data_IF_930726675797
#
_entry.id   IF_930726675797
#
_cell.length_a   1.000
_cell.length_b   1.000
_cell.length_c   1.000
_cell.angle_alpha   90.00
_cell.angle_beta   90.00
_cell.angle_gamma   90.00
#
_symmetry.space_group_name_H-M   'P 1'
#
loop_
_entity.id
_entity.type
_entity.pdbx_description
1 polymer ?
#
# COMPACT_ATOMS: atom_id res chain seq x y z
N UNK A 1 4.23 12.02 1.61
CA UNK A 1 3.64 10.92 2.67
C UNK A 1 4.67 9.89 3.44
N UNK A 2 4.56 9.30 4.08
CA UNK A 2 5.67 8.60 4.75
C UNK A 2 5.56 7.39 3.63
N UNK A 3 4.66 6.49 3.32
CA UNK A 3 4.53 6.11 2.01
C UNK A 3 5.65 6.19 0.91
N UNK A 4 5.63 7.38 0.44
CA UNK A 4 6.75 7.83 -0.28
C UNK A 4 8.61 7.89 -0.04
N UNK A 5 7.99 7.88 1.39
CA UNK A 5 9.98 7.48 1.99
C UNK A 5 10.41 5.85 2.35
N UNK A 6 9.25 5.33 2.39
CA UNK A 6 9.65 3.88 2.52
C UNK A 6 9.18 3.08 1.23
N UNK A 7 8.85 3.57 0.25
CA UNK A 7 9.09 3.01 -1.04
C UNK A 7 10.87 3.92 -1.93
N UNK A 8 11.30 4.83 -0.97
CA UNK A 8 12.71 5.03 -1.90
C UNK A 8 13.37 4.28 -0.85
N UNK A 9 13.22 3.81 0.48
CA UNK A 9 13.91 3.36 1.49
C UNK A 9 13.84 1.23 0.85
N UNK A 10 12.77 0.92 1.30
CA UNK A 10 12.72 -0.33 0.73
C UNK A 10 12.21 -0.65 -0.44
N UNK A 11 12.01 0.36 -1.13
CA UNK A 11 12.00 -0.10 -3.23
C UNK A 11 10.39 -0.63 -2.93
N UNK A 12 9.94 -1.25 -4.16
CA UNK A 12 8.73 -1.53 -4.42
C UNK A 12 7.48 -1.67 -2.87
N UNK A 13 6.77 -1.96 -2.99
CA UNK A 13 6.00 -2.17 -1.60
C UNK A 13 4.78 -2.94 -2.07
N UNK A 14 5.34 -4.81 -2.68
CA UNK A 14 4.94 -5.69 -3.36
C UNK A 14 5.48 -6.87 -2.54
N UNK A 15 4.42 -7.19 -1.94
CA UNK A 15 4.29 -8.69 -1.30
C UNK A 15 5.05 -9.63 -2.13
N UNK A 16 4.77 -9.48 -3.29
CA UNK A 16 5.41 -10.54 -4.78
C UNK A 16 5.71 -9.42 -6.08
N UNK A 17 6.64 -10.22 -6.42
CA UNK A 17 7.42 -9.39 -7.36
C UNK A 17 6.40 -9.18 -8.88
N UNK A 18 5.49 -10.23 -9.15
CA UNK A 18 4.66 -10.03 -9.82
C UNK A 18 3.29 -8.87 -9.72
N UNK A 19 3.31 -8.59 -8.60
CA UNK A 19 2.26 -7.19 -8.20
C UNK A 19 2.56 -6.19 -8.48
N UNK A 20 4.02 -5.88 -8.54
CA UNK A 20 4.76 -4.46 -8.44
C UNK A 20 4.42 -3.70 -9.36
N UNK A 21 4.15 -2.05 -9.20
CA UNK A 21 3.92 -1.69 -10.15
C UNK A 21 5.14 -0.85 -10.95
N UNK A 22 6.22 -0.69 -10.06
CA UNK A 22 7.92 -0.09 -10.47
C UNK A 22 8.96 -1.71 -11.20
N UNK A 23 8.51 -2.57 -10.43
CA UNK A 23 9.02 -3.65 -10.58
C UNK A 23 8.52 -5.04 -11.04
N UNK A 24 7.85 -5.30 -11.62
CA UNK A 24 6.93 -6.27 -11.94
C UNK A 24 8.07 -7.62 -12.51
N UNK A 25 8.24 -8.56 -11.87
CA UNK A 25 9.03 -9.71 -12.22
C UNK A 25 7.46 -10.93 -12.30
N UNK A 26 7.54 -11.59 -13.38
CA UNK A 26 7.53 -13.13 -13.38
C UNK A 26 7.75 -14.29 -12.33
N UNK A 27 6.67 -14.70 -11.99
CA UNK A 27 7.01 -15.43 -10.58
C UNK A 27 7.69 -16.53 -11.20
N UNK A 28 9.24 -16.78 -10.73
CA UNK A 28 10.20 -18.25 -11.19
C UNK A 28 9.53 -19.55 -11.51
N UNK A 29 8.99 -19.62 -9.85
CA UNK A 29 8.16 -20.77 -9.51
C UNK A 29 6.90 -21.02 -9.71
N UNK A 30 6.10 -20.23 -10.39
CA UNK A 30 4.47 -20.45 -9.99
C UNK A 30 3.97 -21.11 -11.51
N UNK A 31 3.25 -22.43 -11.17
CA UNK A 31 2.21 -23.00 -12.12
C UNK A 31 1.23 -22.11 -12.89
N UNK A 32 1.23 -21.01 -12.20
CA UNK A 32 0.43 -19.92 -13.20
C UNK A 32 1.13 -19.09 -13.65
N UNK A 33 2.57 -19.04 -13.50
CA UNK A 33 3.45 -17.84 -14.31
C UNK A 33 3.11 -17.97 -16.24
N UNK A 34 2.89 -18.92 -16.94
CA UNK A 34 2.75 -19.23 -17.85
C UNK A 34 1.33 -18.85 -18.31
N UNK A 35 0.45 -18.87 -17.36
CA UNK A 35 -1.30 -18.75 -17.47
C UNK A 35 -1.53 -17.02 -17.92
N UNK A 36 -2.79 -16.69 -18.58
CA UNK A 36 -3.49 -15.33 -18.59
C UNK A 36 -3.61 -15.16 -17.30
N UNK A 37 -3.91 -15.92 -16.17
CA UNK A 37 -4.21 -15.75 -15.04
C UNK A 37 -4.01 -16.18 -13.86
N UNK A 38 -3.57 -15.50 -12.67
CA UNK A 38 -3.10 -16.07 -11.64
C UNK A 38 -3.76 -15.82 -10.27
N UNK A 39 -4.58 -16.81 -10.14
CA UNK A 39 -5.69 -16.20 -9.04
C UNK A 39 -5.01 -15.59 -7.55
N UNK A 40 -3.97 -15.99 -7.11
CA UNK A 40 -3.09 -15.41 -5.89
C UNK A 40 -2.79 -13.66 -6.23
N UNK A 41 -2.31 -13.55 -7.81
CA UNK A 41 -1.81 -12.05 -8.48
C UNK A 41 -3.10 -11.06 -7.81
N UNK A 42 -4.59 -11.78 -7.74
CA UNK A 42 -5.45 -10.28 -7.60
C UNK A 42 -5.26 -10.31 -6.09
N UNK A 43 -5.56 -11.25 -5.31
CA UNK A 43 -5.55 -10.70 -3.38
C UNK A 43 -4.13 -10.15 -3.03
N UNK A 44 -3.06 -10.77 -3.65
CA UNK A 44 -1.95 -9.69 -3.66
C UNK A 44 -1.88 -8.31 -4.29
N UNK A 45 -2.31 -8.14 -5.16
CA UNK A 45 -2.74 -6.86 -5.17
C UNK A 45 -3.36 -6.27 -4.63
N UNK A 46 -4.49 -6.90 -3.60
CA UNK A 46 -5.70 -6.01 -3.05
C UNK A 46 -4.49 -6.09 -1.55
N UNK A 47 -3.98 -6.73 -1.71
CA UNK A 47 -2.54 -6.34 -0.03
C UNK A 47 -2.03 -5.12 -0.44
N UNK A 48 -1.39 -5.70 -1.83
CA UNK A 48 -0.09 -4.59 -1.97
C UNK A 48 -1.00 -3.06 -1.73
N UNK A 49 -2.01 -2.71 -2.04
CA UNK A 49 -2.85 -1.40 -2.36
C UNK A 49 -3.07 -1.32 -0.72
N UNK A 50 -3.91 -2.12 -0.27
CA UNK A 50 -4.02 -2.01 1.29
C UNK A 50 -2.87 -1.10 2.11
N UNK A 51 -1.54 -1.92 1.78
CA UNK A 51 -0.35 -0.92 2.40
C UNK A 51 0.32 -0.39 2.20
N UNK A 52 -0.29 0.45 0.55
CA UNK A 52 0.04 1.34 0.43
C UNK A 52 -0.67 2.72 0.89
N UNK A 53 -2.34 2.44 0.85
CA UNK A 53 -2.98 3.19 1.29
C UNK A 53 -2.71 3.67 2.38
N UNK A 54 -2.74 2.44 3.25
CA UNK A 54 -1.97 2.77 4.99
C UNK A 54 -0.63 4.02 5.14
N UNK A 55 0.24 3.48 4.24
CA UNK A 55 1.33 4.57 4.37
C UNK A 55 1.09 5.91 3.87
N UNK A 56 0.60 5.65 2.81
CA UNK A 56 -0.03 7.12 2.05
C UNK A 56 -0.55 7.90 2.92
N UNK A 57 -1.45 7.58 3.89
CA UNK A 57 -2.40 8.52 4.72
C UNK A 57 -1.49 8.93 5.98
N UNK A 58 -0.22 8.32 6.43
CA UNK A 58 0.64 8.55 7.69
C UNK A 58 1.66 9.83 6.80
N UNK A 59 1.88 11.10 7.48
CA UNK A 59 2.36 12.38 7.29
C UNK A 59 4.01 11.90 8.06
N UNK A 60 4.65 12.65 8.08
CA UNK A 60 6.03 12.55 9.04
C UNK A 60 5.77 13.05 10.41
N UNK A 61 4.50 14.26 10.49
CA UNK A 61 4.35 14.61 11.31
C UNK A 61 3.78 13.68 12.27
N UNK A 62 2.99 12.78 11.66
CA UNK A 62 1.94 11.58 12.39
C UNK A 62 3.06 10.84 13.05
N UNK A 63 3.94 10.74 12.66
CA UNK A 63 5.07 10.23 13.11
C UNK A 63 5.70 10.81 14.38
N UNK A 64 6.62 11.86 13.73
CA UNK A 64 7.15 12.68 14.83
C UNK A 64 6.54 12.65 16.01
N UNK A 65 5.06 13.49 15.92
CA UNK A 65 4.55 13.53 17.08
C UNK A 65 3.00 12.16 17.14
N UNK A 66 3.23 11.47 17.47
CA UNK A 66 2.00 10.03 17.53
C UNK A 66 0.95 10.77 18.26
N UNK A 67 -0.27 10.81 17.43
CA UNK A 67 -1.88 10.50 18.23
C UNK A 67 -1.62 9.75 19.07
N UNK A 68 -1.96 9.76 20.24
CA UNK A 68 -2.70 8.68 21.54
C UNK A 68 -3.64 8.74 21.04
N UNK A 69 -4.14 7.81 20.20
CA UNK A 69 -5.32 7.01 20.27
C UNK A 69 -4.87 5.87 19.68
N UNK A 70 -5.22 5.00 20.63
CA UNK A 70 -4.71 3.47 20.52
C UNK A 70 -5.33 2.71 19.21
N UNK A 71 -4.70 2.23 18.79
CA UNK A 71 -4.40 1.31 17.59
C UNK A 71 -5.65 1.52 16.50
N UNK A 72 -6.34 2.41 15.71
CA UNK A 72 -7.64 2.66 14.68
C UNK A 72 -6.64 2.47 13.23
N UNK A 73 -6.61 1.11 13.22
CA UNK A 73 -6.25 1.07 11.89
C UNK A 73 -7.05 1.42 10.58
N UNK A 74 -7.30 2.95 10.00
CA UNK A 74 -8.08 2.75 9.59
C UNK A 74 -9.36 2.08 8.68
N UNK A 75 -10.27 2.05 9.17
CA UNK A 75 -11.50 0.97 8.18
C UNK A 75 -11.27 1.28 7.00
N UNK A 76 -10.41 0.30 5.98
CA UNK A 76 -10.17 0.26 4.61
C UNK A 76 -11.19 0.37 3.43
N UNK A 77 -12.56 -0.25 4.20
CA UNK A 77 -13.30 -0.06 3.57
C UNK A 77 -14.21 1.15 3.06
N UNK A 78 -13.68 2.64 3.69
CA UNK A 78 -14.97 3.60 4.15
C UNK A 78 -14.31 5.01 3.40
N UNK A 79 -12.82 4.78 2.82
CA UNK A 79 -11.80 6.59 3.14
C UNK A 79 -11.84 6.80 1.25
N UNK A 80 -12.25 7.92 1.26
CA UNK A 80 -12.19 9.04 0.30
C UNK A 80 -10.55 9.28 0.09
N UNK A 81 -10.60 9.44 -1.44
CA UNK A 81 -8.94 9.56 -1.68
C UNK A 81 -8.26 11.04 -0.61
N UNK A 82 -6.86 10.95 -0.60
CA UNK A 82 -6.34 11.78 0.47
C UNK A 82 -6.83 13.03 -0.66
N UNK A 83 -6.93 14.50 0.09
CA UNK A 83 -7.00 15.42 -0.73
C UNK A 83 -7.81 16.49 0.04
N UNK A 84 -8.78 16.46 0.67
CA UNK A 84 -10.15 17.17 1.59
C UNK A 84 -9.66 18.02 2.80
N UNK A 85 -8.93 18.58 2.55
CA UNK A 85 -8.73 19.62 3.22
C UNK A 85 -9.76 20.34 3.77
N UNK A 86 -10.23 19.77 5.14
CA UNK A 86 -11.38 20.13 6.19
C UNK A 86 -11.22 21.80 6.39
N UNK A 87 -11.49 22.83 5.27
CA UNK A 87 -11.64 24.16 5.59
C UNK A 87 -12.48 24.24 6.79
N UNK A 88 -11.61 24.52 8.16
CA UNK A 88 -12.66 25.36 9.43
C UNK A 88 -13.31 26.40 9.02
N UNK A 89 -14.38 26.59 9.15
CA UNK A 89 -15.41 27.61 9.04
C UNK A 89 -15.64 27.55 11.14
#
# INVERSE_FOLDING_TARGET
TLGQIIRLLDGPLAPISCVSQTAYQKCRDCPHAATTACPIQRIMLDVRNAIASVLDHYTLEDFVFPRQEGGAVPDIKTQPAPGTTRKKK
#
